data_IF_667245211110
#
_entry.id   IF_667245211110
#
_cell.length_a   1.000
_cell.length_b   1.000
_cell.length_c   1.000
_cell.angle_alpha   90.00
_cell.angle_beta   90.00
_cell.angle_gamma   90.00
#
_symmetry.space_group_name_H-M   'P 1'
#
loop_
_entity.id
_entity.type
_entity.pdbx_description
1 polymer ?
2 non-polymer ?
3 non-polymer ?
4 non-polymer ?
5 water ?
#
# COMPACT_ATOMS: atom_id res chain seq x y z
N UNK A 1 -10.16 28.15 5.38
CA UNK A 1 -8.75 28.60 5.14
C UNK A 1 -8.37 28.46 3.66
N UNK A 2 -7.67 29.46 3.11
CA UNK A 2 -7.15 29.33 1.75
C UNK A 2 -5.98 28.34 1.71
N UNK A 3 -6.01 27.44 0.73
CA UNK A 3 -4.90 26.54 0.47
C UNK A 3 -4.10 27.09 -0.71
N UNK A 4 -3.02 27.83 -0.42
CA UNK A 4 -2.34 28.55 -1.48
C UNK A 4 -1.72 27.62 -2.52
N UNK A 5 -1.66 28.11 -3.75
CA UNK A 5 -0.96 27.42 -4.82
C UNK A 5 0.50 27.14 -4.43
N UNK A 6 1.13 28.13 -3.81
CA UNK A 6 2.50 28.01 -3.32
C UNK A 6 2.49 28.27 -1.82
N UNK A 7 2.20 27.23 -1.02
CA UNK A 7 2.05 27.46 0.42
C UNK A 7 3.36 27.79 1.13
N UNK A 8 4.49 27.34 0.58
CA UNK A 8 5.79 27.49 1.24
C UNK A 8 5.87 26.66 2.51
N UNK A 9 6.96 26.86 3.25
CA UNK A 9 7.15 26.22 4.53
C UNK A 9 8.19 27.01 5.31
N UNK A 10 8.52 26.53 6.51
CA UNK A 10 9.57 27.14 7.31
C UNK A 10 10.26 26.04 8.10
N UNK A 11 11.43 26.35 8.64
CA UNK A 11 12.25 25.31 9.24
C UNK A 11 11.71 24.82 10.60
N UNK A 12 10.88 25.61 11.27
CA UNK A 12 10.20 25.10 12.46
C UNK A 12 9.30 23.93 12.05
N UNK A 13 8.50 24.15 11.00
CA UNK A 13 7.61 23.11 10.48
C UNK A 13 8.38 21.91 9.94
N UNK A 14 9.48 22.15 9.24
CA UNK A 14 10.27 21.06 8.68
C UNK A 14 10.83 20.13 9.74
N UNK A 15 11.21 20.70 10.88
CA UNK A 15 11.82 19.94 11.97
C UNK A 15 10.80 19.47 12.99
N UNK A 16 9.54 19.87 12.85
CA UNK A 16 8.53 19.62 13.86
C UNK A 16 8.27 18.12 14.04
N UNK A 17 8.26 17.67 15.30
CA UNK A 17 7.95 16.29 15.63
C UNK A 17 6.72 16.22 16.52
N UNK A 18 5.81 15.29 16.23
CA UNK A 18 4.74 14.97 17.16
C UNK A 18 5.35 14.23 18.37
N UNK A 19 4.86 14.50 19.59
CA UNK A 19 5.36 13.82 20.78
C UNK A 19 4.80 12.41 20.88
N UNK A 20 5.54 11.49 20.27
CA UNK A 20 5.16 10.08 20.15
C UNK A 20 6.28 9.21 20.72
N UNK A 21 5.87 8.16 21.42
CA UNK A 21 6.82 7.18 21.92
C UNK A 21 7.15 6.17 20.81
N UNK A 22 8.10 6.53 19.94
CA UNK A 22 8.54 5.63 18.88
C UNK A 22 9.45 4.54 19.41
N UNK A 23 9.23 3.31 18.94
CA UNK A 23 10.12 2.20 19.28
C UNK A 23 10.47 1.40 18.03
N UNK A 24 11.56 0.63 18.11
CA UNK A 24 11.93 -0.32 17.08
C UNK A 24 11.65 -1.73 17.56
N UNK A 25 11.63 -2.68 16.63
CA UNK A 25 11.51 -4.09 16.97
C UNK A 25 12.67 -4.52 17.89
N UNK A 26 13.88 -4.03 17.60
CA UNK A 26 15.04 -4.34 18.43
C UNK A 26 14.88 -3.84 19.86
N UNK A 27 14.32 -2.64 20.03
CA UNK A 27 14.05 -2.12 21.37
C UNK A 27 13.00 -2.95 22.10
N UNK A 28 11.94 -3.36 21.39
CA UNK A 28 10.94 -4.24 22.00
C UNK A 28 11.60 -5.54 22.45
N UNK A 29 12.39 -6.14 21.57
CA UNK A 29 13.11 -7.37 21.90
C UNK A 29 13.97 -7.17 23.15
N UNK A 30 14.73 -6.08 23.18
CA UNK A 30 15.57 -5.77 24.34
C UNK A 30 14.76 -5.66 25.63
N UNK A 31 13.58 -5.05 25.56
CA UNK A 31 12.70 -4.88 26.72
C UNK A 31 12.19 -6.21 27.29
N UNK A 32 12.27 -7.27 26.47
CA UNK A 32 11.76 -8.58 26.87
C UNK A 32 12.89 -9.56 27.22
N UNK A 33 14.14 -9.10 27.15
CA UNK A 33 15.30 -9.96 27.42
C UNK A 33 15.20 -10.62 28.80
N UNK A 34 15.33 -11.94 28.81
CA UNK A 34 15.26 -12.71 30.06
C UNK A 34 13.86 -13.10 30.48
N UNK A 35 12.84 -12.49 29.89
CA UNK A 35 11.44 -12.81 30.21
C UNK A 35 11.08 -14.13 29.57
N UNK A 36 10.43 -15.03 30.34
CA UNK A 36 10.10 -16.35 29.83
C UNK A 36 9.06 -16.30 28.70
N UNK A 37 8.93 -17.41 27.94
CA UNK A 37 7.87 -17.48 26.92
C UNK A 37 6.51 -17.04 27.45
N UNK A 38 5.81 -16.26 26.64
CA UNK A 38 4.49 -15.73 26.99
C UNK A 38 3.59 -15.79 25.76
N UNK A 39 2.31 -15.50 25.94
CA UNK A 39 1.39 -15.35 24.82
C UNK A 39 1.41 -13.90 24.34
N UNK A 40 1.52 -13.75 23.03
CA UNK A 40 1.43 -12.42 22.40
C UNK A 40 0.39 -12.48 21.30
N UNK A 41 -0.19 -11.33 20.98
CA UNK A 41 -1.27 -11.27 20.00
C UNK A 41 -1.05 -10.21 18.95
N UNK A 42 -1.61 -10.47 17.77
CA UNK A 42 -1.59 -9.55 16.65
C UNK A 42 -2.99 -9.37 16.08
N UNK A 43 -3.35 -8.11 15.82
CA UNK A 43 -4.41 -7.80 14.89
C UNK A 43 -3.98 -8.28 13.50
N UNK A 44 -4.93 -8.46 12.58
CA UNK A 44 -4.54 -8.88 11.23
C UNK A 44 -4.46 -7.72 10.24
N UNK A 45 -5.59 -7.08 9.99
CA UNK A 45 -5.67 -6.15 8.87
C UNK A 45 -4.96 -4.83 9.15
N UNK A 46 -4.02 -4.50 8.26
CA UNK A 46 -3.12 -3.35 8.40
C UNK A 46 -2.15 -3.45 9.57
N UNK A 47 -2.09 -4.63 10.19
CA UNK A 47 -1.10 -4.92 11.22
C UNK A 47 -0.09 -5.92 10.69
N UNK A 48 -0.57 -7.08 10.22
CA UNK A 48 0.31 -8.06 9.59
C UNK A 48 0.05 -8.24 8.10
N UNK A 49 -1.18 -7.97 7.65
CA UNK A 49 -1.53 -8.05 6.22
C UNK A 49 -2.07 -6.73 5.70
N UNK A 50 -1.54 -6.30 4.55
CA UNK A 50 -2.20 -5.27 3.78
C UNK A 50 -3.28 -5.95 2.95
N UNK A 51 -4.47 -5.99 3.51
CA UNK A 51 -5.59 -6.76 2.97
C UNK A 51 -6.60 -5.88 2.25
N UNK A 52 -6.28 -4.59 2.14
CA UNK A 52 -7.12 -3.68 1.36
C UNK A 52 -7.49 -4.19 -0.05
N UNK A 53 -6.60 -4.94 -0.74
CA UNK A 53 -7.03 -5.43 -2.05
C UNK A 53 -8.38 -6.19 -2.01
N UNK A 54 -8.52 -7.13 -1.07
CA UNK A 54 -9.76 -7.88 -0.91
C UNK A 54 -10.93 -7.06 -0.40
N UNK A 55 -10.68 -6.15 0.55
CA UNK A 55 -11.73 -5.27 1.05
C UNK A 55 -12.22 -4.34 -0.05
N UNK A 56 -11.29 -3.85 -0.87
CA UNK A 56 -11.63 -3.02 -2.02
C UNK A 56 -12.49 -3.78 -3.03
N UNK A 57 -12.05 -4.99 -3.40
CA UNK A 57 -12.83 -5.83 -4.30
C UNK A 57 -14.20 -6.13 -3.69
N UNK A 58 -14.22 -6.37 -2.38
CA UNK A 58 -15.46 -6.65 -1.68
C UNK A 58 -16.45 -5.51 -1.71
N UNK A 59 -15.96 -4.29 -1.48
CA UNK A 59 -16.82 -3.11 -1.54
C UNK A 59 -17.41 -2.95 -2.94
N UNK A 60 -16.58 -3.05 -3.96
CA UNK A 60 -17.04 -2.89 -5.35
C UNK A 60 -18.05 -3.96 -5.74
N UNK A 61 -17.82 -5.18 -5.27
CA UNK A 61 -18.64 -6.34 -5.63
C UNK A 61 -19.97 -6.38 -4.88
N UNK A 62 -19.93 -6.09 -3.58
CA UNK A 62 -21.09 -6.32 -2.71
C UNK A 62 -21.86 -5.08 -2.27
N UNK A 63 -21.19 -3.93 -2.21
CA UNK A 63 -21.88 -2.67 -1.84
C UNK A 63 -21.13 -1.42 -2.33
N UNK A 64 -21.10 -1.19 -3.66
CA UNK A 64 -20.35 -0.05 -4.22
C UNK A 64 -20.75 1.32 -3.66
N UNK A 65 -21.99 1.47 -3.20
CA UNK A 65 -22.45 2.76 -2.67
C UNK A 65 -22.63 2.81 -1.15
N UNK A 66 -22.30 1.71 -0.45
CA UNK A 66 -22.44 1.69 1.01
C UNK A 66 -21.33 0.90 1.70
N UNK A 67 -21.46 0.75 3.01
CA UNK A 67 -20.52 -0.02 3.82
C UNK A 67 -21.11 -1.37 4.18
N UNK A 68 -22.19 -1.73 3.52
CA UNK A 68 -22.93 -2.95 3.84
C UNK A 68 -22.13 -4.23 3.63
N UNK A 69 -21.12 -4.20 2.76
CA UNK A 69 -20.29 -5.38 2.51
C UNK A 69 -19.65 -5.90 3.79
N UNK A 70 -19.33 -4.98 4.70
CA UNK A 70 -18.67 -5.34 5.96
C UNK A 70 -19.54 -6.14 6.91
N UNK A 71 -20.83 -6.25 6.60
CA UNK A 71 -21.78 -7.06 7.38
C UNK A 71 -22.42 -8.14 6.51
N UNK A 72 -21.83 -8.39 5.35
CA UNK A 72 -22.38 -9.35 4.39
C UNK A 72 -21.60 -10.67 4.46
N UNK A 73 -22.26 -11.76 4.91
CA UNK A 73 -21.54 -13.03 5.07
C UNK A 73 -20.98 -13.57 3.76
N UNK A 74 -21.58 -13.17 2.64
CA UNK A 74 -21.08 -13.60 1.32
C UNK A 74 -19.71 -12.97 1.07
N UNK A 75 -19.54 -11.71 1.48
CA UNK A 75 -18.22 -11.07 1.42
C UNK A 75 -17.23 -11.78 2.33
N UNK A 76 -17.61 -12.02 3.57
CA UNK A 76 -16.69 -12.62 4.53
C UNK A 76 -16.24 -14.02 4.12
N UNK A 77 -17.15 -14.80 3.53
CA UNK A 77 -16.77 -16.11 3.02
C UNK A 77 -15.67 -16.01 1.96
N UNK A 78 -15.77 -15.03 1.06
CA UNK A 78 -14.71 -14.78 0.07
C UNK A 78 -13.43 -14.29 0.73
N UNK A 79 -13.57 -13.34 1.65
CA UNK A 79 -12.43 -12.69 2.26
C UNK A 79 -11.60 -13.65 3.12
N UNK A 80 -12.28 -14.60 3.76
CA UNK A 80 -11.63 -15.50 4.70
C UNK A 80 -11.22 -16.85 4.11
N UNK A 81 -11.53 -17.08 2.83
CA UNK A 81 -11.26 -18.36 2.20
C UNK A 81 -10.52 -18.26 0.86
N UNK A 82 -9.78 -17.19 0.66
CA UNK A 82 -8.93 -17.09 -0.52
C UNK A 82 -8.48 -15.71 -0.95
N UNK A 83 -9.25 -14.67 -0.62
CA UNK A 83 -8.86 -13.33 -1.07
C UNK A 83 -7.56 -12.82 -0.43
N UNK A 84 -7.14 -13.44 0.68
CA UNK A 84 -5.84 -13.08 1.26
C UNK A 84 -4.65 -13.56 0.43
N UNK A 85 -4.90 -14.33 -0.63
CA UNK A 85 -3.83 -14.63 -1.56
C UNK A 85 -3.32 -13.33 -2.21
N UNK A 86 -4.18 -12.30 -2.19
CA UNK A 86 -3.84 -10.99 -2.74
C UNK A 86 -3.43 -9.98 -1.67
N UNK A 87 -3.42 -10.40 -0.41
CA UNK A 87 -2.98 -9.54 0.69
C UNK A 87 -1.46 -9.52 0.76
N UNK A 88 -0.89 -8.37 1.06
CA UNK A 88 0.57 -8.23 1.08
C UNK A 88 1.09 -8.24 2.52
N UNK A 89 1.86 -9.28 2.89
CA UNK A 89 2.38 -9.32 4.25
C UNK A 89 3.27 -8.11 4.57
N UNK A 90 3.20 -7.63 5.81
CA UNK A 90 3.96 -6.46 6.21
C UNK A 90 5.31 -6.89 6.78
N UNK A 91 6.35 -6.18 6.36
CA UNK A 91 7.71 -6.45 6.84
C UNK A 91 7.83 -6.29 8.35
N UNK A 92 7.16 -5.29 8.92
CA UNK A 92 7.19 -5.12 10.36
C UNK A 92 6.69 -6.38 11.07
N UNK A 93 5.67 -7.02 10.50
CA UNK A 93 5.12 -8.25 11.05
C UNK A 93 6.07 -9.43 10.90
N UNK A 94 6.76 -9.52 9.77
CA UNK A 94 7.76 -10.58 9.60
C UNK A 94 8.80 -10.50 10.71
N UNK A 95 9.25 -9.27 11.00
CA UNK A 95 10.27 -9.04 12.01
C UNK A 95 9.76 -9.35 13.41
N UNK A 96 8.56 -8.88 13.75
CA UNK A 96 7.97 -9.14 15.06
C UNK A 96 7.69 -10.62 15.28
N UNK A 97 7.11 -11.27 14.28
CA UNK A 97 6.77 -12.68 14.41
C UNK A 97 8.04 -13.52 14.53
N UNK A 98 9.04 -13.26 13.69
CA UNK A 98 10.33 -13.93 13.80
C UNK A 98 10.91 -13.80 15.22
N UNK A 99 10.86 -12.58 15.75
CA UNK A 99 11.41 -12.25 17.06
C UNK A 99 10.69 -13.01 18.18
N UNK A 100 9.36 -13.05 18.10
CA UNK A 100 8.56 -13.75 19.09
C UNK A 100 8.67 -15.27 19.00
N UNK A 101 8.76 -15.79 17.77
CA UNK A 101 9.00 -17.23 17.57
C UNK A 101 10.37 -17.61 18.16
N UNK A 102 11.38 -16.78 17.92
CA UNK A 102 12.73 -17.01 18.44
C UNK A 102 12.72 -17.06 19.97
N UNK A 103 11.87 -16.23 20.59
CA UNK A 103 11.70 -16.20 22.03
C UNK A 103 10.98 -17.42 22.59
N UNK A 104 10.26 -18.14 21.73
CA UNK A 104 9.44 -19.27 22.16
C UNK A 104 8.05 -18.85 22.59
N UNK A 105 7.65 -17.65 22.21
CA UNK A 105 6.32 -17.14 22.56
C UNK A 105 5.21 -17.83 21.77
N UNK A 106 4.02 -17.89 22.38
CA UNK A 106 2.82 -18.36 21.68
C UNK A 106 2.27 -17.18 20.88
N UNK A 107 1.90 -17.46 19.63
CA UNK A 107 1.42 -16.42 18.71
C UNK A 107 -0.08 -16.57 18.49
N UNK A 108 -0.82 -15.51 18.80
CA UNK A 108 -2.26 -15.43 18.54
C UNK A 108 -2.56 -14.31 17.57
N UNK A 109 -3.62 -14.50 16.78
CA UNK A 109 -4.18 -13.46 15.93
C UNK A 109 -5.61 -13.24 16.37
N UNK A 110 -5.95 -12.00 16.71
CA UNK A 110 -7.29 -11.65 17.15
C UNK A 110 -7.80 -10.54 16.22
N UNK A 111 -8.75 -10.91 15.37
CA UNK A 111 -9.23 -10.02 14.32
C UNK A 111 -10.70 -9.64 14.53
N UNK A 112 -11.05 -8.44 14.06
CA UNK A 112 -12.44 -7.98 14.05
C UNK A 112 -13.20 -8.47 12.82
N UNK A 113 -12.53 -9.18 11.91
CA UNK A 113 -13.24 -9.82 10.81
C UNK A 113 -14.35 -10.70 11.36
N UNK A 114 -15.45 -10.79 10.62
CA UNK A 114 -16.56 -11.66 11.02
C UNK A 114 -16.20 -13.13 10.83
N UNK A 115 -16.64 -14.01 11.76
CA UNK A 115 -16.41 -15.44 11.61
C UNK A 115 -17.18 -16.02 10.42
N UNK A 116 -16.61 -17.06 9.84
CA UNK A 116 -17.19 -17.75 8.70
C UNK A 116 -17.24 -19.26 8.98
N UNK A 117 -17.91 -19.99 8.10
CA UNK A 117 -18.09 -21.43 8.28
C UNK A 117 -16.76 -22.18 8.21
N UNK A 118 -15.89 -21.69 7.33
CA UNK A 118 -14.53 -22.18 7.19
C UNK A 118 -13.62 -20.95 7.03
N UNK A 119 -12.32 -21.14 7.23
CA UNK A 119 -11.36 -20.06 7.02
C UNK A 119 -9.98 -20.64 6.69
N UNK A 120 -9.30 -20.00 5.74
CA UNK A 120 -7.96 -20.40 5.35
C UNK A 120 -6.92 -19.33 5.76
N UNK A 121 -7.39 -18.33 6.53
CA UNK A 121 -6.52 -17.24 6.99
C UNK A 121 -5.42 -17.74 7.92
N UNK A 122 -5.76 -18.65 8.83
CA UNK A 122 -4.76 -19.24 9.72
C UNK A 122 -3.62 -19.87 8.92
N UNK A 123 -3.96 -20.62 7.88
CA UNK A 123 -2.92 -21.23 7.04
C UNK A 123 -2.10 -20.17 6.28
N UNK A 124 -2.77 -19.17 5.72
CA UNK A 124 -2.09 -18.08 5.04
C UNK A 124 -1.05 -17.42 5.96
N UNK A 125 -1.43 -17.17 7.21
CA UNK A 125 -0.54 -16.52 8.15
C UNK A 125 0.63 -17.41 8.55
N UNK A 126 0.35 -18.66 8.89
CA UNK A 126 1.40 -19.59 9.26
C UNK A 126 2.40 -19.81 8.12
N UNK A 127 1.90 -19.92 6.89
CA UNK A 127 2.75 -20.15 5.71
C UNK A 127 3.60 -18.94 5.38
N UNK A 128 2.97 -17.76 5.29
CA UNK A 128 3.68 -16.55 4.90
C UNK A 128 4.68 -16.04 5.93
N UNK A 129 4.36 -16.22 7.20
CA UNK A 129 5.23 -15.76 8.27
C UNK A 129 6.11 -16.84 8.88
N UNK A 130 6.04 -18.04 8.28
CA UNK A 130 6.86 -19.19 8.67
C UNK A 130 6.72 -19.45 10.17
N UNK A 131 5.47 -19.56 10.61
CA UNK A 131 5.18 -19.77 12.02
C UNK A 131 5.08 -21.27 12.28
N UNK A 132 5.96 -21.81 13.13
CA UNK A 132 5.86 -23.24 13.45
C UNK A 132 4.50 -23.56 14.06
N UNK A 133 4.01 -24.79 13.83
CA UNK A 133 2.68 -25.18 14.32
C UNK A 133 2.53 -25.07 15.83
N UNK A 134 3.65 -25.25 16.54
CA UNK A 134 3.65 -25.15 17.99
C UNK A 134 3.33 -23.72 18.45
N UNK A 135 4.03 -22.73 17.89
CA UNK A 135 3.80 -21.32 18.23
C UNK A 135 2.46 -20.81 17.71
N UNK A 136 2.02 -21.37 16.58
CA UNK A 136 0.80 -20.93 15.91
C UNK A 136 -0.46 -21.32 16.66
N UNK A 137 -1.46 -20.46 16.61
CA UNK A 137 -2.79 -20.75 17.12
C UNK A 137 -3.82 -20.32 16.09
N UNK A 138 -4.95 -21.07 15.97
CA UNK A 138 -5.97 -20.67 14.99
C UNK A 138 -6.45 -19.24 15.21
N UNK A 139 -6.64 -18.50 14.12
CA UNK A 139 -7.13 -17.12 14.19
C UNK A 139 -8.42 -17.05 15.01
N UNK A 140 -8.48 -16.05 15.88
CA UNK A 140 -9.67 -15.76 16.66
C UNK A 140 -10.43 -14.64 15.94
N UNK A 141 -11.60 -14.99 15.42
CA UNK A 141 -12.45 -14.06 14.68
C UNK A 141 -13.42 -13.42 15.66
N UNK A 142 -13.01 -12.29 16.24
CA UNK A 142 -13.75 -11.64 17.31
C UNK A 142 -14.96 -10.84 16.80
N UNK A 143 -14.96 -10.52 15.51
CA UNK A 143 -16.02 -9.70 14.93
C UNK A 143 -15.86 -8.22 15.29
N UNK A 144 -16.71 -7.40 14.68
CA UNK A 144 -16.67 -5.95 14.90
C UNK A 144 -18.09 -5.43 15.00
N UNK A 145 -18.44 -4.93 16.18
CA UNK A 145 -19.79 -4.41 16.45
C UNK A 145 -19.71 -3.06 17.17
N UNK A 146 -19.50 -1.96 16.41
CA UNK A 146 -19.28 -0.62 16.97
C UNK A 146 -20.10 -0.31 18.22
N UNK A 147 -19.43 0.23 19.24
CA UNK A 147 -20.03 0.42 20.55
C UNK A 147 -19.71 -0.75 21.47
N UNK A 148 -19.06 -1.77 20.90
CA UNK A 148 -18.66 -2.95 21.66
C UNK A 148 -17.18 -3.27 21.52
N UNK A 149 -16.58 -3.66 22.65
CA UNK A 149 -15.23 -4.20 22.70
C UNK A 149 -15.33 -5.72 22.60
N UNK A 150 -14.89 -6.27 21.47
CA UNK A 150 -14.97 -7.72 21.26
C UNK A 150 -13.61 -8.45 21.36
N UNK A 151 -12.52 -7.71 21.50
CA UNK A 151 -11.18 -8.32 21.58
C UNK A 151 -10.67 -8.55 23.02
N UNK A 152 -11.07 -7.68 23.96
CA UNK A 152 -10.54 -7.73 25.33
C UNK A 152 -10.75 -9.08 26.02
N UNK A 153 -11.94 -9.66 25.86
CA UNK A 153 -12.25 -10.95 26.47
C UNK A 153 -11.31 -12.03 25.97
N UNK A 154 -10.97 -11.99 24.68
CA UNK A 154 -10.03 -12.94 24.10
C UNK A 154 -8.59 -12.74 24.58
N UNK A 155 -8.17 -11.48 24.72
CA UNK A 155 -6.84 -11.18 25.26
C UNK A 155 -6.69 -11.74 26.68
N UNK A 156 -7.75 -11.57 27.47
CA UNK A 156 -7.78 -12.12 28.82
C UNK A 156 -7.80 -13.66 28.81
N UNK A 157 -8.66 -14.24 27.98
CA UNK A 157 -8.79 -15.70 27.89
C UNK A 157 -7.47 -16.39 27.56
N UNK A 158 -6.68 -15.80 26.66
CA UNK A 158 -5.43 -16.41 26.22
C UNK A 158 -4.21 -15.87 26.97
N UNK A 159 -4.45 -15.08 28.01
CA UNK A 159 -3.40 -14.42 28.78
C UNK A 159 -2.38 -13.71 27.89
N UNK A 160 -2.89 -12.98 26.90
CA UNK A 160 -2.03 -12.25 25.97
C UNK A 160 -1.44 -11.02 26.66
N UNK A 161 -0.10 -10.94 26.64
CA UNK A 161 0.65 -9.92 27.39
C UNK A 161 1.02 -8.70 26.57
N UNK A 162 1.13 -8.87 25.25
CA UNK A 162 1.44 -7.80 24.31
C UNK A 162 0.48 -7.97 23.14
N UNK A 163 -0.17 -6.88 22.74
CA UNK A 163 -1.05 -6.90 21.58
C UNK A 163 -0.64 -5.81 20.61
N UNK A 164 -0.36 -6.24 19.38
CA UNK A 164 0.02 -5.35 18.28
C UNK A 164 -1.17 -5.05 17.40
N UNK A 165 -1.40 -3.79 17.09
CA UNK A 165 -2.52 -3.44 16.24
C UNK A 165 -2.43 -2.05 15.67
N UNK A 166 -3.21 -1.79 14.63
CA UNK A 166 -3.22 -0.49 13.97
C UNK A 166 -4.36 0.44 14.42
N UNK A 167 -5.43 -0.15 14.95
CA UNK A 167 -6.63 0.61 15.29
C UNK A 167 -6.63 1.06 16.76
N UNK A 168 -7.36 2.14 17.04
CA UNK A 168 -7.49 2.63 18.41
C UNK A 168 -8.00 1.53 19.32
N UNK A 169 -9.01 0.80 18.86
CA UNK A 169 -9.62 -0.26 19.66
C UNK A 169 -8.67 -1.41 19.98
N UNK A 170 -7.65 -1.62 19.14
CA UNK A 170 -6.61 -2.61 19.43
C UNK A 170 -5.82 -2.21 20.67
N UNK A 171 -5.46 -0.93 20.74
CA UNK A 171 -4.69 -0.41 21.87
C UNK A 171 -5.52 -0.40 23.16
N UNK A 172 -6.74 0.10 23.10
CA UNK A 172 -7.55 0.19 24.30
C UNK A 172 -8.02 -1.19 24.78
N UNK A 173 -8.23 -2.12 23.85
CA UNK A 173 -8.53 -3.51 24.23
C UNK A 173 -7.42 -4.10 25.09
N UNK A 174 -6.18 -3.84 24.68
CA UNK A 174 -5.01 -4.29 25.44
C UNK A 174 -4.94 -3.61 26.80
N UNK A 175 -5.12 -2.30 26.82
CA UNK A 175 -5.06 -1.54 28.06
C UNK A 175 -6.13 -1.97 29.06
N UNK A 176 -7.32 -2.26 28.54
CA UNK A 176 -8.45 -2.66 29.38
C UNK A 176 -8.18 -3.94 30.17
N UNK A 177 -7.28 -4.79 29.67
CA UNK A 177 -6.91 -6.05 30.35
C UNK A 177 -5.50 -6.02 30.97
N UNK A 178 -4.84 -4.86 30.90
CA UNK A 178 -3.50 -4.70 31.47
C UNK A 178 -2.38 -5.24 30.60
N UNK A 179 -2.68 -5.47 29.33
CA UNK A 179 -1.65 -5.89 28.37
C UNK A 179 -0.95 -4.67 27.77
N UNK A 180 0.24 -4.90 27.22
CA UNK A 180 1.02 -3.87 26.54
C UNK A 180 0.53 -3.74 25.10
N UNK A 181 -0.15 -2.63 24.81
CA UNK A 181 -0.65 -2.37 23.46
C UNK A 181 0.38 -1.58 22.67
N UNK A 182 0.78 -2.14 21.52
CA UNK A 182 1.81 -1.51 20.69
C UNK A 182 1.23 -1.26 19.30
N UNK A 183 1.37 -0.01 18.84
CA UNK A 183 0.75 0.42 17.60
C UNK A 183 1.62 0.18 16.38
N UNK A 184 0.97 -0.31 15.33
CA UNK A 184 1.57 -0.39 13.99
C UNK A 184 0.87 0.64 13.09
N UNK A 185 1.64 1.32 12.25
CA UNK A 185 1.08 2.32 11.35
C UNK A 185 0.28 1.71 10.21
N UNK A 186 -0.94 2.20 10.02
CA UNK A 186 -1.73 1.83 8.84
C UNK A 186 -1.19 2.52 7.59
N UNK A 187 -0.95 1.76 6.53
CA UNK A 187 -0.44 2.33 5.28
C UNK A 187 -1.38 3.39 4.72
N UNK A 188 -0.80 4.42 4.09
CA UNK A 188 -1.61 5.52 3.59
C UNK A 188 -2.42 5.13 2.36
N UNK A 189 -2.09 4.01 1.73
CA UNK A 189 -2.91 3.50 0.63
C UNK A 189 -3.91 2.42 1.05
N UNK A 190 -4.04 2.21 2.37
CA UNK A 190 -5.16 1.41 2.87
C UNK A 190 -6.48 2.05 2.44
N UNK A 191 -7.49 1.21 2.22
CA UNK A 191 -8.82 1.74 1.93
C UNK A 191 -9.63 1.97 3.21
N UNK A 192 -9.06 1.62 4.37
CA UNK A 192 -9.71 1.87 5.65
C UNK A 192 -9.31 3.26 6.13
N UNK A 193 -10.20 4.22 5.88
CA UNK A 193 -9.93 5.63 6.14
C UNK A 193 -11.01 6.22 7.05
N UNK A 194 -10.68 7.26 7.83
CA UNK A 194 -9.38 7.91 7.91
C UNK A 194 -8.32 7.06 8.64
N UNK A 195 -7.06 7.38 8.42
CA UNK A 195 -5.98 6.74 9.17
C UNK A 195 -6.10 7.07 10.66
N UNK A 196 -5.85 6.09 11.54
CA UNK A 196 -5.84 6.38 12.97
C UNK A 196 -4.70 7.30 13.36
N UNK A 197 -4.86 7.97 14.49
CA UNK A 197 -3.79 8.75 15.09
C UNK A 197 -2.96 7.83 15.99
N UNK A 198 -1.98 7.18 15.38
CA UNK A 198 -1.03 6.33 16.10
C UNK A 198 -0.35 7.14 17.20
N UNK A 199 -0.41 6.64 18.43
CA UNK A 199 0.16 7.32 19.59
C UNK A 199 -0.85 8.15 20.36
N UNK A 200 -2.12 8.10 19.98
CA UNK A 200 -3.18 8.92 20.57
C UNK A 200 -3.49 8.59 22.03
N UNK A 201 -3.00 7.46 22.52
CA UNK A 201 -3.19 7.09 23.92
C UNK A 201 -1.88 7.06 24.70
N UNK A 202 -0.83 7.62 24.10
CA UNK A 202 0.49 7.60 24.72
C UNK A 202 1.20 6.27 24.59
N UNK A 203 0.66 5.37 23.76
CA UNK A 203 1.24 4.05 23.56
C UNK A 203 2.49 4.09 22.68
N UNK A 204 3.28 3.01 22.76
CA UNK A 204 4.42 2.83 21.86
C UNK A 204 3.94 2.64 20.43
N UNK A 205 4.66 3.25 19.49
CA UNK A 205 4.37 3.08 18.07
C UNK A 205 5.65 2.59 17.39
N UNK A 206 5.54 1.54 16.59
CA UNK A 206 6.71 1.02 15.91
C UNK A 206 7.09 1.86 14.70
N UNK A 207 8.36 2.27 14.67
CA UNK A 207 8.85 3.06 13.54
C UNK A 207 8.73 2.29 12.23
N UNK A 208 8.43 3.02 11.16
CA UNK A 208 8.51 2.51 9.79
C UNK A 208 7.61 1.30 9.57
N UNK A 209 6.51 1.23 10.32
CA UNK A 209 5.66 0.05 10.35
C UNK A 209 4.51 0.08 9.36
N UNK A 210 4.55 1.03 8.42
CA UNK A 210 3.56 1.13 7.36
C UNK A 210 3.74 0.07 6.28
N UNK A 211 4.90 -0.60 6.27
CA UNK A 211 5.18 -1.61 5.23
C UNK A 211 5.80 -2.88 5.81
N UNK B 1 20.89 -3.72 9.13
CA UNK B 1 21.09 -4.37 10.46
C UNK B 1 22.33 -5.26 10.46
N UNK B 2 23.00 -5.40 11.62
CA UNK B 2 22.68 -4.76 12.91
C UNK B 2 22.99 -3.27 12.94
N UNK B 3 22.30 -2.53 13.82
CA UNK B 3 22.48 -1.09 13.95
C UNK B 3 22.21 -0.68 15.41
N UNK B 4 22.64 0.53 15.83
CA UNK B 4 22.55 0.84 17.26
C UNK B 4 21.14 0.72 17.83
N UNK B 5 21.05 0.22 19.06
CA UNK B 5 19.77 0.06 19.73
C UNK B 5 19.03 1.40 19.88
N UNK B 6 19.77 2.43 20.28
CA UNK B 6 19.24 3.78 20.46
C UNK B 6 20.05 4.74 19.60
N UNK B 7 19.73 4.84 18.31
CA UNK B 7 20.57 5.63 17.40
C UNK B 7 20.50 7.13 17.63
N UNK B 8 19.38 7.61 18.17
CA UNK B 8 19.17 9.03 18.36
C UNK B 8 19.05 9.79 17.05
N UNK B 9 19.04 11.12 17.16
CA UNK B 9 18.99 12.00 15.99
C UNK B 9 19.45 13.40 16.39
N UNK B 10 19.39 14.34 15.44
CA UNK B 10 19.69 15.73 15.73
C UNK B 10 18.86 16.60 14.81
N UNK B 11 18.80 17.89 15.10
CA UNK B 11 17.86 18.75 14.38
C UNK B 11 18.30 19.09 12.95
N UNK B 12 19.59 18.95 12.65
CA UNK B 12 20.04 19.08 11.26
C UNK B 12 19.41 17.95 10.46
N UNK B 13 19.50 16.72 10.97
CA UNK B 13 18.91 15.56 10.31
C UNK B 13 17.38 15.65 10.23
N UNK B 14 16.75 16.12 11.31
CA UNK B 14 15.29 16.21 11.32
C UNK B 14 14.75 17.17 10.27
N UNK B 15 15.47 18.27 10.05
CA UNK B 15 15.04 19.29 9.10
C UNK B 15 15.58 19.08 7.68
N UNK B 16 16.45 18.09 7.50
CA UNK B 16 17.15 17.90 6.23
C UNK B 16 16.20 17.59 5.08
N UNK B 17 16.38 18.29 3.96
CA UNK B 17 15.61 18.06 2.75
C UNK B 17 16.52 17.68 1.61
N UNK B 18 16.13 16.65 0.86
CA UNK B 18 16.73 16.39 -0.44
C UNK B 18 16.34 17.49 -1.43
N UNK B 19 17.29 17.91 -2.28
CA UNK B 19 16.99 18.93 -3.29
C UNK B 19 16.17 18.35 -4.45
N UNK B 20 14.86 18.40 -4.26
CA UNK B 20 13.90 17.84 -5.20
C UNK B 20 12.92 18.91 -5.62
N UNK B 21 12.58 18.91 -6.90
CA UNK B 21 11.55 19.79 -7.41
C UNK B 21 10.16 19.19 -7.13
N UNK B 22 9.64 19.46 -5.94
CA UNK B 22 8.30 19.00 -5.57
C UNK B 22 7.24 19.87 -6.21
N UNK B 23 6.18 19.24 -6.70
CA UNK B 23 5.04 19.98 -7.27
C UNK B 23 3.72 19.39 -6.78
N UNK B 24 2.66 20.18 -6.85
CA UNK B 24 1.30 19.70 -6.60
C UNK B 24 0.52 19.61 -7.90
N UNK B 25 -0.61 18.90 -7.85
CA UNK B 25 -1.51 18.83 -8.99
C UNK B 25 -1.97 20.24 -9.40
N UNK B 26 -2.30 21.06 -8.41
CA UNK B 26 -2.70 22.43 -8.68
C UNK B 26 -1.61 23.23 -9.39
N UNK B 27 -0.35 23.05 -8.99
CA UNK B 27 0.76 23.73 -9.67
C UNK B 27 0.94 23.25 -11.10
N UNK B 28 0.77 21.95 -11.32
CA UNK B 28 0.85 21.43 -12.70
C UNK B 28 -0.28 22.04 -13.54
N UNK B 29 -1.51 22.03 -13.02
CA UNK B 29 -2.64 22.61 -13.72
C UNK B 29 -2.39 24.09 -14.06
N UNK B 30 -1.89 24.84 -13.08
CA UNK B 30 -1.56 26.25 -13.29
C UNK B 30 -0.52 26.44 -14.38
N UNK B 31 0.49 25.57 -14.41
CA UNK B 31 1.57 25.66 -15.41
C UNK B 31 1.06 25.41 -16.83
N UNK B 32 -0.12 24.79 -16.94
CA UNK B 32 -0.73 24.48 -18.23
C UNK B 32 -1.88 25.42 -18.59
N UNK B 33 -2.15 26.39 -17.72
CA UNK B 33 -3.30 27.28 -17.91
C UNK B 33 -3.26 27.96 -19.27
N UNK B 34 -4.37 27.89 -19.99
CA UNK B 34 -4.49 28.51 -21.31
C UNK B 34 -3.97 27.65 -22.46
N UNK B 35 -3.30 26.54 -22.16
CA UNK B 35 -2.80 25.64 -23.19
C UNK B 35 -3.94 24.75 -23.71
N UNK B 36 -4.11 24.69 -25.04
CA UNK B 36 -5.19 23.88 -25.62
C UNK B 36 -5.04 22.38 -25.35
N UNK B 37 -6.11 21.59 -25.58
CA UNK B 37 -6.04 20.14 -25.44
C UNK B 37 -4.80 19.53 -26.12
N UNK B 38 -4.20 18.58 -25.43
CA UNK B 38 -3.00 17.89 -25.90
C UNK B 38 -3.08 16.43 -25.44
N UNK B 39 -2.17 15.60 -25.95
CA UNK B 39 -2.08 14.21 -25.49
C UNK B 39 -1.18 14.14 -24.27
N UNK B 40 -1.65 13.43 -23.25
CA UNK B 40 -0.86 13.16 -22.05
C UNK B 40 -0.90 11.66 -21.77
N UNK B 41 0.08 11.17 -21.03
CA UNK B 41 0.19 9.74 -20.77
C UNK B 41 0.48 9.40 -19.34
N UNK B 42 0.02 8.23 -18.94
CA UNK B 42 0.24 7.71 -17.61
C UNK B 42 0.81 6.29 -17.68
N UNK B 43 1.84 6.04 -16.91
CA UNK B 43 2.19 4.69 -16.51
C UNK B 43 1.01 4.10 -15.72
N UNK B 44 0.95 2.77 -15.62
CA UNK B 44 -0.11 2.15 -14.81
C UNK B 44 0.37 1.73 -13.42
N UNK B 45 1.27 0.76 -13.38
CA UNK B 45 1.61 0.12 -12.13
C UNK B 45 2.42 1.03 -11.19
N UNK B 46 1.88 1.23 -9.99
CA UNK B 46 2.39 2.16 -8.98
C UNK B 46 2.31 3.65 -9.38
N UNK B 47 1.63 3.94 -10.48
CA UNK B 47 1.37 5.31 -10.91
C UNK B 47 -0.13 5.64 -10.76
N UNK B 48 -0.98 4.80 -11.36
CA UNK B 48 -2.42 4.97 -11.20
C UNK B 48 -3.06 3.83 -10.41
N UNK B 49 -2.43 2.65 -10.43
CA UNK B 49 -2.92 1.48 -9.68
C UNK B 49 -1.87 0.91 -8.76
N UNK B 50 -2.24 0.66 -7.51
CA UNK B 50 -1.44 -0.20 -6.65
C UNK B 50 -1.82 -1.63 -7.01
N UNK B 51 -1.06 -2.19 -7.94
CA UNK B 51 -1.33 -3.50 -8.54
C UNK B 51 -0.44 -4.60 -7.98
N UNK B 52 0.34 -4.29 -6.96
CA UNK B 52 1.14 -5.31 -6.27
C UNK B 52 0.37 -6.56 -5.89
N UNK B 53 -0.93 -6.45 -5.50
CA UNK B 53 -1.65 -7.68 -5.15
C UNK B 53 -1.58 -8.75 -6.25
N UNK B 54 -1.83 -8.34 -7.51
CA UNK B 54 -1.75 -9.26 -8.64
C UNK B 54 -0.34 -9.74 -8.95
N UNK B 55 0.64 -8.86 -8.82
CA UNK B 55 2.04 -9.27 -9.05
C UNK B 55 2.52 -10.24 -7.98
N UNK B 56 2.10 -9.99 -6.74
CA UNK B 56 2.42 -10.84 -5.59
C UNK B 56 1.79 -12.23 -5.77
N UNK B 57 0.50 -12.25 -6.09
CA UNK B 57 -0.20 -13.51 -6.38
C UNK B 57 0.48 -14.24 -7.54
N UNK B 58 0.83 -13.49 -8.58
CA UNK B 58 1.47 -14.03 -9.76
C UNK B 58 2.79 -14.72 -9.47
N UNK B 59 3.63 -14.07 -8.67
CA UNK B 59 4.90 -14.67 -8.31
C UNK B 59 4.69 -15.97 -7.53
N UNK B 60 3.79 -15.95 -6.55
CA UNK B 60 3.49 -17.15 -5.75
C UNK B 60 2.93 -18.29 -6.60
N UNK B 61 2.09 -17.95 -7.58
CA UNK B 61 1.43 -18.94 -8.45
C UNK B 61 2.37 -19.52 -9.51
N UNK B 62 3.16 -18.65 -10.14
CA UNK B 62 3.92 -19.02 -11.34
C UNK B 62 5.43 -19.20 -11.17
N UNK B 63 6.02 -18.51 -10.20
CA UNK B 63 7.45 -18.66 -9.93
C UNK B 63 7.83 -18.27 -8.50
N UNK B 64 7.42 -19.08 -7.51
CA UNK B 64 7.69 -18.74 -6.11
C UNK B 64 9.18 -18.64 -5.77
N UNK B 65 10.02 -19.27 -6.58
CA UNK B 65 11.46 -19.34 -6.32
C UNK B 65 12.31 -18.46 -7.25
N UNK B 66 11.67 -17.84 -8.25
CA UNK B 66 12.38 -17.00 -9.20
C UNK B 66 11.58 -15.78 -9.65
N UNK B 67 12.05 -15.11 -10.71
CA UNK B 67 11.38 -13.96 -11.28
C UNK B 67 10.76 -14.28 -12.64
N UNK B 68 10.68 -15.57 -12.95
CA UNK B 68 10.20 -16.04 -14.25
C UNK B 68 8.75 -15.68 -14.56
N UNK B 69 7.94 -15.44 -13.53
CA UNK B 69 6.53 -15.09 -13.73
C UNK B 69 6.37 -13.87 -14.64
N UNK B 70 7.33 -12.95 -14.58
CA UNK B 70 7.29 -11.70 -15.36
C UNK B 70 7.46 -11.90 -16.86
N UNK B 71 7.91 -13.09 -17.25
CA UNK B 71 8.03 -13.43 -18.67
C UNK B 71 7.09 -14.58 -19.04
N UNK B 72 6.15 -14.88 -18.14
CA UNK B 72 5.19 -15.98 -18.32
C UNK B 72 3.87 -15.46 -18.90
N UNK B 73 3.53 -15.88 -20.13
CA UNK B 73 2.31 -15.40 -20.79
C UNK B 73 1.02 -15.73 -20.02
N UNK B 74 1.05 -16.81 -19.25
CA UNK B 74 -0.09 -17.20 -18.43
C UNK B 74 -0.31 -16.19 -17.30
N UNK B 75 0.79 -15.72 -16.71
CA UNK B 75 0.70 -14.67 -15.69
C UNK B 75 0.05 -13.41 -16.26
N UNK B 76 0.53 -12.95 -17.42
CA UNK B 76 0.02 -11.73 -18.02
C UNK B 76 -1.47 -11.84 -18.38
N UNK B 77 -1.90 -13.01 -18.83
CA UNK B 77 -3.31 -13.23 -19.08
C UNK B 77 -4.17 -13.01 -17.83
N UNK B 78 -3.73 -13.57 -16.69
CA UNK B 78 -4.43 -13.36 -15.42
C UNK B 78 -4.39 -11.89 -14.99
N UNK B 79 -3.22 -11.28 -15.12
CA UNK B 79 -3.00 -9.90 -14.68
C UNK B 79 -3.83 -8.90 -15.47
N UNK B 80 -4.01 -9.16 -16.76
CA UNK B 80 -4.68 -8.23 -17.66
C UNK B 80 -6.18 -8.49 -17.85
N UNK B 81 -6.69 -9.56 -17.24
CA UNK B 81 -8.07 -9.98 -17.46
C UNK B 81 -8.87 -10.25 -16.18
N UNK B 82 -8.46 -9.63 -15.07
CA UNK B 82 -9.25 -9.76 -13.86
C UNK B 82 -8.55 -9.45 -12.55
N UNK B 83 -7.23 -9.65 -12.49
CA UNK B 83 -6.56 -9.43 -11.21
C UNK B 83 -6.51 -7.97 -10.77
N UNK B 84 -6.75 -7.03 -11.70
CA UNK B 84 -6.86 -5.62 -11.33
C UNK B 84 -8.13 -5.32 -10.55
N UNK B 85 -9.04 -6.29 -10.40
CA UNK B 85 -10.14 -6.15 -9.44
C UNK B 85 -9.61 -5.93 -8.01
N UNK B 86 -8.39 -6.41 -7.77
CA UNK B 86 -7.71 -6.26 -6.48
C UNK B 86 -6.73 -5.08 -6.44
N UNK B 87 -6.56 -4.39 -7.58
CA UNK B 87 -5.68 -3.24 -7.64
C UNK B 87 -6.37 -2.01 -7.07
N UNK B 88 -5.63 -1.23 -6.29
CA UNK B 88 -6.23 -0.07 -5.61
C UNK B 88 -5.86 1.23 -6.33
N UNK B 89 -6.87 1.94 -6.87
CA UNK B 89 -6.58 3.22 -7.55
C UNK B 89 -5.91 4.24 -6.64
N UNK B 90 -4.95 4.97 -7.18
CA UNK B 90 -4.22 5.99 -6.42
C UNK B 90 -4.94 7.32 -6.47
N UNK B 91 -5.04 7.96 -5.31
CA UNK B 91 -5.69 9.26 -5.20
C UNK B 91 -5.00 10.31 -6.07
N UNK B 92 -3.67 10.27 -6.14
CA UNK B 92 -2.95 11.22 -6.99
C UNK B 92 -3.42 11.09 -8.44
N UNK B 93 -3.69 9.87 -8.87
CA UNK B 93 -4.14 9.61 -10.24
C UNK B 93 -5.57 10.08 -10.45
N UNK B 94 -6.43 9.92 -9.44
CA UNK B 94 -7.78 10.46 -9.53
C UNK B 94 -7.71 11.96 -9.79
N UNK B 95 -6.85 12.64 -9.04
CA UNK B 95 -6.73 14.08 -9.15
C UNK B 95 -6.11 14.52 -10.48
N UNK B 96 -5.07 13.83 -10.94
CA UNK B 96 -4.45 14.15 -12.23
C UNK B 96 -5.39 13.89 -13.40
N UNK B 97 -6.07 12.75 -13.38
CA UNK B 97 -6.96 12.39 -14.47
C UNK B 97 -8.14 13.36 -14.51
N UNK B 98 -8.73 13.68 -13.35
CA UNK B 98 -9.76 14.72 -13.30
C UNK B 98 -9.28 16.04 -13.93
N UNK B 99 -8.04 16.42 -13.62
CA UNK B 99 -7.48 17.68 -14.09
C UNK B 99 -7.31 17.66 -15.62
N UNK B 100 -6.81 16.55 -16.14
CA UNK B 100 -6.62 16.44 -17.58
C UNK B 100 -7.93 16.34 -18.34
N UNK B 101 -8.94 15.73 -17.74
CA UNK B 101 -10.29 15.78 -18.29
C UNK B 101 -10.85 17.22 -18.30
N UNK B 102 -10.61 17.97 -17.21
CA UNK B 102 -11.01 19.38 -17.19
C UNK B 102 -10.41 20.14 -18.38
N UNK B 103 -9.15 19.84 -18.67
CA UNK B 103 -8.41 20.50 -19.74
C UNK B 103 -8.85 20.07 -21.14
N UNK B 104 -9.58 18.96 -21.24
CA UNK B 104 -9.95 18.39 -22.54
C UNK B 104 -8.83 17.60 -23.18
N UNK B 105 -7.84 17.17 -22.39
CA UNK B 105 -6.72 16.41 -22.91
C UNK B 105 -7.10 14.99 -23.30
N UNK B 106 -6.36 14.46 -24.28
CA UNK B 106 -6.45 13.05 -24.63
C UNK B 106 -5.58 12.27 -23.65
N UNK B 107 -6.14 11.23 -23.06
CA UNK B 107 -5.44 10.48 -22.01
C UNK B 107 -5.04 9.09 -22.50
N UNK B 108 -3.73 8.82 -22.41
CA UNK B 108 -3.15 7.53 -22.77
C UNK B 108 -2.55 6.85 -21.55
N UNK B 109 -2.56 5.52 -21.57
CA UNK B 109 -1.85 4.70 -20.59
C UNK B 109 -0.83 3.86 -21.33
N UNK B 110 0.42 3.97 -20.90
CA UNK B 110 1.53 3.24 -21.54
C UNK B 110 2.24 2.44 -20.46
N UNK B 111 2.05 1.12 -20.54
CA UNK B 111 2.50 0.21 -19.50
C UNK B 111 3.56 -0.79 -20.03
N UNK B 112 4.47 -1.16 -19.14
CA UNK B 112 5.46 -2.19 -19.42
C UNK B 112 4.92 -3.61 -19.33
N UNK B 113 3.67 -3.76 -18.91
CA UNK B 113 3.00 -5.05 -18.98
C UNK B 113 3.06 -5.61 -20.39
N UNK B 114 3.18 -6.92 -20.50
CA UNK B 114 3.17 -7.58 -21.80
C UNK B 114 1.77 -7.62 -22.40
N UNK B 115 1.66 -7.45 -23.73
CA UNK B 115 0.37 -7.58 -24.41
C UNK B 115 -0.18 -8.99 -24.33
N UNK B 116 -1.50 -9.09 -24.25
CA UNK B 116 -2.19 -10.37 -24.15
C UNK B 116 -3.28 -10.42 -25.22
N UNK B 117 -3.87 -11.60 -25.41
CA UNK B 117 -4.91 -11.77 -26.43
C UNK B 117 -6.11 -10.87 -26.18
N UNK B 118 -6.55 -10.82 -24.92
CA UNK B 118 -7.62 -9.94 -24.48
C UNK B 118 -7.12 -9.15 -23.29
N UNK B 119 -7.78 -8.03 -22.99
CA UNK B 119 -7.46 -7.26 -21.79
C UNK B 119 -8.69 -6.49 -21.33
N UNK B 120 -8.85 -6.39 -20.01
CA UNK B 120 -9.95 -5.64 -19.41
C UNK B 120 -9.42 -4.46 -18.57
N UNK B 121 -8.12 -4.18 -18.71
CA UNK B 121 -7.47 -3.09 -17.98
C UNK B 121 -8.02 -1.72 -18.43
N UNK B 122 -8.21 -1.56 -19.74
CA UNK B 122 -8.80 -0.31 -20.25
C UNK B 122 -10.15 -0.02 -19.60
N UNK B 123 -10.99 -1.04 -19.49
CA UNK B 123 -12.29 -0.90 -18.83
C UNK B 123 -12.13 -0.52 -17.35
N UNK B 124 -11.27 -1.25 -16.64
CA UNK B 124 -10.99 -0.99 -15.23
C UNK B 124 -10.61 0.47 -15.01
N UNK B 125 -9.73 1.00 -15.87
CA UNK B 125 -9.27 2.37 -15.72
C UNK B 125 -10.36 3.39 -16.05
N UNK B 126 -11.06 3.20 -17.16
CA UNK B 126 -12.11 4.15 -17.52
C UNK B 126 -13.21 4.19 -16.45
N UNK B 127 -13.56 3.01 -15.93
CA UNK B 127 -14.60 2.91 -14.91
C UNK B 127 -14.17 3.56 -13.60
N UNK B 128 -13.02 3.14 -13.08
CA UNK B 128 -12.56 3.60 -11.76
C UNK B 128 -12.21 5.07 -11.71
N UNK B 129 -11.70 5.61 -12.82
CA UNK B 129 -11.28 7.00 -12.86
C UNK B 129 -12.33 7.89 -13.54
N UNK B 130 -13.47 7.30 -13.90
CA UNK B 130 -14.60 8.05 -14.48
C UNK B 130 -14.14 8.83 -15.71
N UNK B 131 -13.41 8.15 -16.60
CA UNK B 131 -12.86 8.80 -17.78
C UNK B 131 -13.89 8.77 -18.90
N UNK B 132 -14.29 9.95 -19.40
CA UNK B 132 -15.25 9.94 -20.52
C UNK B 132 -14.68 9.27 -21.76
N UNK B 133 -15.58 8.77 -22.60
CA UNK B 133 -15.18 8.05 -23.81
C UNK B 133 -14.23 8.86 -24.69
N UNK B 134 -14.51 10.16 -24.83
CA UNK B 134 -13.71 10.99 -25.71
C UNK B 134 -12.25 11.16 -25.24
N UNK B 135 -12.04 11.22 -23.93
CA UNK B 135 -10.68 11.38 -23.38
C UNK B 135 -9.92 10.07 -23.31
N UNK B 136 -10.65 8.95 -23.23
CA UNK B 136 -10.06 7.65 -23.01
C UNK B 136 -9.46 7.09 -24.29
N UNK B 137 -8.33 6.39 -24.14
CA UNK B 137 -7.71 5.67 -25.24
C UNK B 137 -7.34 4.27 -24.74
N UNK B 138 -7.44 3.24 -25.60
CA UNK B 138 -7.12 1.89 -25.16
C UNK B 138 -5.67 1.81 -24.65
N UNK B 139 -5.48 1.07 -23.56
CA UNK B 139 -4.16 0.92 -22.94
C UNK B 139 -3.15 0.40 -23.98
N UNK B 140 -1.97 1.01 -23.95
CA UNK B 140 -0.84 0.57 -24.77
C UNK B 140 0.06 -0.33 -23.93
N UNK B 141 0.09 -1.61 -24.29
CA UNK B 141 0.92 -2.60 -23.62
C UNK B 141 2.25 -2.68 -24.34
N UNK B 142 3.21 -1.91 -23.86
CA UNK B 142 4.52 -1.76 -24.51
C UNK B 142 5.49 -2.90 -24.24
N UNK B 143 5.22 -3.68 -23.18
CA UNK B 143 6.11 -4.77 -22.81
C UNK B 143 7.38 -4.29 -22.14
N UNK B 144 8.25 -5.23 -21.83
CA UNK B 144 9.51 -4.98 -21.13
C UNK B 144 10.60 -5.80 -21.78
N UNK B 145 11.66 -5.12 -22.23
CA UNK B 145 12.79 -5.76 -22.87
C UNK B 145 14.07 -5.12 -22.33
N UNK B 146 14.79 -5.81 -21.43
CA UNK B 146 16.08 -5.31 -20.92
C UNK B 146 16.98 -4.76 -22.04
N UNK B 147 17.53 -3.57 -21.82
CA UNK B 147 18.37 -2.90 -22.81
C UNK B 147 17.64 -1.92 -23.70
N UNK B 148 16.31 -1.91 -23.64
CA UNK B 148 15.49 -1.06 -24.47
C UNK B 148 14.39 -0.40 -23.64
N UNK B 149 14.13 0.88 -23.89
CA UNK B 149 12.96 1.52 -23.32
C UNK B 149 11.82 1.42 -24.31
N UNK B 150 10.93 0.46 -24.07
CA UNK B 150 9.85 0.17 -25.00
C UNK B 150 8.80 1.28 -25.05
N UNK B 151 8.81 2.19 -24.08
CA UNK B 151 7.78 3.22 -24.02
C UNK B 151 8.05 4.43 -24.91
N UNK B 152 9.33 4.73 -25.13
CA UNK B 152 9.72 5.97 -25.82
C UNK B 152 9.04 6.14 -27.18
N UNK B 153 9.06 5.08 -27.99
CA UNK B 153 8.47 5.18 -29.33
C UNK B 153 6.96 5.43 -29.29
N UNK B 154 6.29 4.88 -28.28
CA UNK B 154 4.86 5.12 -28.11
C UNK B 154 4.54 6.56 -27.74
N UNK B 155 5.38 7.16 -26.89
CA UNK B 155 5.19 8.57 -26.55
C UNK B 155 5.34 9.45 -27.79
N UNK B 156 6.33 9.14 -28.62
CA UNK B 156 6.52 9.87 -29.87
C UNK B 156 5.32 9.66 -30.80
N UNK B 157 4.91 8.41 -30.98
CA UNK B 157 3.82 8.07 -31.91
C UNK B 157 2.50 8.75 -31.58
N UNK B 158 2.22 8.89 -30.29
CA UNK B 158 0.95 9.45 -29.83
C UNK B 158 1.04 10.94 -29.49
N UNK B 159 2.19 11.54 -29.77
CA UNK B 159 2.43 12.97 -29.51
C UNK B 159 2.18 13.34 -28.05
N UNK B 160 2.58 12.45 -27.15
CA UNK B 160 2.37 12.64 -25.72
C UNK B 160 3.34 13.71 -25.20
N UNK B 161 2.78 14.73 -24.54
CA UNK B 161 3.55 15.92 -24.13
C UNK B 161 3.96 15.89 -22.67
N UNK B 162 3.23 15.13 -21.86
CA UNK B 162 3.51 14.96 -20.44
C UNK B 162 3.34 13.47 -20.16
N UNK B 163 4.30 12.87 -19.46
CA UNK B 163 4.19 11.46 -19.06
C UNK B 163 4.43 11.31 -17.57
N UNK B 164 3.43 10.74 -16.89
CA UNK B 164 3.48 10.49 -15.45
C UNK B 164 3.93 9.06 -15.19
N UNK B 165 4.87 8.86 -14.27
CA UNK B 165 5.28 7.51 -13.93
C UNK B 165 6.10 7.41 -12.68
N UNK B 166 6.22 6.19 -12.15
CA UNK B 166 6.97 5.94 -10.92
C UNK B 166 8.40 5.47 -11.17
N UNK B 167 8.67 4.88 -12.33
CA UNK B 167 9.98 4.27 -12.59
C UNK B 167 10.92 5.19 -13.34
N UNK B 168 12.22 4.95 -13.21
CA UNK B 168 13.21 5.74 -13.93
C UNK B 168 12.95 5.73 -15.43
N UNK B 169 12.60 4.56 -15.97
CA UNK B 169 12.32 4.43 -17.40
C UNK B 169 11.10 5.23 -17.89
N UNK B 170 10.15 5.52 -16.99
CA UNK B 170 9.05 6.40 -17.35
C UNK B 170 9.54 7.82 -17.59
N UNK B 171 10.40 8.30 -16.69
CA UNK B 171 10.95 9.64 -16.80
C UNK B 171 11.88 9.77 -18.01
N UNK B 172 12.74 8.77 -18.22
CA UNK B 172 13.67 8.85 -19.35
C UNK B 172 12.99 8.62 -20.70
N UNK B 173 11.87 7.88 -20.73
CA UNK B 173 11.08 7.78 -21.95
C UNK B 173 10.58 9.16 -22.35
N UNK B 174 10.08 9.92 -21.38
CA UNK B 174 9.67 11.30 -21.61
C UNK B 174 10.84 12.16 -22.11
N UNK B 175 11.98 12.06 -21.42
CA UNK B 175 13.19 12.78 -21.83
C UNK B 175 13.62 12.40 -23.25
N UNK B 176 13.51 11.12 -23.59
CA UNK B 176 13.89 10.61 -24.91
C UNK B 176 13.20 11.35 -26.05
N UNK B 177 11.95 11.76 -25.81
CA UNK B 177 11.12 12.37 -26.85
C UNK B 177 10.87 13.86 -26.65
N UNK B 178 11.47 14.43 -25.61
CA UNK B 178 11.29 15.85 -25.30
C UNK B 178 10.00 16.18 -24.58
N UNK B 179 9.33 15.17 -24.02
CA UNK B 179 8.13 15.37 -23.22
C UNK B 179 8.51 15.72 -21.77
N UNK B 180 7.53 16.26 -21.05
CA UNK B 180 7.70 16.59 -19.64
C UNK B 180 7.40 15.35 -18.80
N UNK B 181 8.44 14.76 -18.22
CA UNK B 181 8.28 13.58 -17.37
C UNK B 181 8.09 13.99 -15.93
N UNK B 182 7.00 13.51 -15.33
CA UNK B 182 6.66 13.88 -13.97
C UNK B 182 6.54 12.62 -13.11
N UNK B 183 7.25 12.62 -11.98
CA UNK B 183 7.37 11.44 -11.14
C UNK B 183 6.26 11.30 -10.09
N UNK B 184 5.73 10.08 -9.99
CA UNK B 184 4.84 9.70 -8.90
C UNK B 184 5.61 8.76 -7.95
N UNK B 185 5.46 8.95 -6.65
CA UNK B 185 6.12 8.08 -5.65
C UNK B 185 5.51 6.69 -5.61
N UNK B 186 6.37 5.68 -5.72
CA UNK B 186 5.97 4.30 -5.51
C UNK B 186 5.75 4.04 -4.02
N UNK B 187 4.60 3.46 -3.68
CA UNK B 187 4.29 3.17 -2.28
C UNK B 187 5.33 2.24 -1.64
N UNK B 188 5.61 2.45 -0.36
CA UNK B 188 6.63 1.65 0.32
C UNK B 188 6.18 0.20 0.57
N UNK B 189 4.89 -0.08 0.46
CA UNK B 189 4.40 -1.45 0.55
C UNK B 189 4.22 -2.11 -0.82
N UNK B 190 4.66 -1.44 -1.88
CA UNK B 190 4.77 -2.10 -3.18
C UNK B 190 5.72 -3.29 -3.08
N UNK B 191 5.43 -4.34 -3.85
CA UNK B 191 6.34 -5.47 -3.94
C UNK B 191 7.45 -5.27 -4.97
N UNK B 192 7.38 -4.18 -5.72
CA UNK B 192 8.40 -3.84 -6.69
C UNK B 192 9.49 -3.04 -6.00
N UNK B 193 10.56 -3.74 -5.65
CA UNK B 193 11.65 -3.20 -4.85
C UNK B 193 12.98 -3.41 -5.57
N UNK B 194 13.97 -2.52 -5.34
CA UNK B 194 13.92 -1.36 -4.44
C UNK B 194 13.08 -0.21 -5.01
N UNK B 195 12.67 0.70 -4.12
CA UNK B 195 11.99 1.91 -4.55
C UNK B 195 12.95 2.76 -5.39
N UNK B 196 12.44 3.38 -6.47
CA UNK B 196 13.28 4.27 -7.25
C UNK B 196 13.62 5.56 -6.50
N UNK B 197 14.70 6.21 -6.94
CA UNK B 197 15.04 7.54 -6.45
C UNK B 197 14.30 8.61 -7.23
N UNK B 198 13.10 8.91 -6.77
CA UNK B 198 12.28 9.99 -7.33
C UNK B 198 13.04 11.31 -7.30
N UNK B 199 13.15 11.96 -8.46
CA UNK B 199 13.88 13.23 -8.56
C UNK B 199 15.32 13.08 -9.03
N UNK B 200 15.75 11.85 -9.33
CA UNK B 200 17.14 11.60 -9.70
C UNK B 200 17.56 12.13 -11.07
N UNK B 201 16.60 12.57 -11.88
CA UNK B 201 16.90 13.22 -13.17
C UNK B 201 16.59 14.71 -13.12
N UNK B 202 16.35 15.24 -11.92
CA UNK B 202 15.97 16.64 -11.78
C UNK B 202 14.54 16.92 -12.20
N UNK B 203 13.75 15.87 -12.38
CA UNK B 203 12.36 15.98 -12.79
C UNK B 203 11.45 16.43 -11.64
N UNK B 204 10.29 16.97 -11.99
CA UNK B 204 9.24 17.27 -11.02
C UNK B 204 8.75 15.97 -10.39
N UNK B 205 8.51 16.03 -9.09
CA UNK B 205 7.94 14.92 -8.33
C UNK B 205 6.68 15.41 -7.62
N UNK B 206 5.58 14.69 -7.78
CA UNK B 206 4.33 15.10 -7.15
C UNK B 206 4.32 14.77 -5.66
N UNK B 207 4.03 15.78 -4.85
CA UNK B 207 3.95 15.58 -3.41
C UNK B 207 2.86 14.57 -3.06
N UNK B 208 3.12 13.80 -2.01
CA UNK B 208 2.11 12.93 -1.39
C UNK B 208 1.52 11.90 -2.36
N UNK B 209 2.31 11.52 -3.35
CA UNK B 209 1.78 10.73 -4.48
C UNK B 209 1.94 9.21 -4.29
N UNK B 210 2.28 8.80 -3.07
CA UNK B 210 2.36 7.38 -2.73
C UNK B 210 1.00 6.70 -2.55
N UNK B 211 -0.06 7.51 -2.45
CA UNK B 211 -1.41 6.97 -2.27
C UNK B 211 -2.44 7.62 -3.18
X LIG C 1 -6.40 -3.76 11.90
X LIG D 1 -8.67 -6.39 11.72
X LIG D 1 -9.72 -6.50 10.63
X LIG D 1 -7.84 -7.65 11.61
X LIG D 1 -7.89 -5.09 11.56
X LIG D 1 -9.47 -6.41 13.03
X LIG E 1 -15.20 -4.30 9.68
X LIG E 1 -14.72 -5.55 10.14
X LIG E 1 -13.19 -5.55 10.23
X LIG E 1 -12.61 -5.22 8.97
X LIG E 1 -12.69 -4.55 11.26
X LIG E 1 -12.03 -5.24 12.31
X LIG E 1 -11.76 -3.60 10.51
X LIG E 1 -10.44 -3.63 11.05
X LIG E 1 -11.75 -4.07 9.06
X LIG E 1 -12.24 -3.00 8.15
X LIG E 1 -13.35 -2.22 8.31
X LIG E 1 -13.54 -1.33 7.28
X LIG E 1 -12.53 -1.52 6.41
X LIG E 1 -12.03 -1.00 5.11
X LIG E 1 -12.70 0.00 4.49
X LIG E 1 -10.91 -1.52 4.57
X LIG E 1 -10.21 -2.51 5.15
X LIG E 1 -10.54 -3.09 6.32
X LIG E 1 -11.73 -2.60 6.99
X LIG F 1 5.01 1.78 -12.97
X LIG G 1 4.02 -0.32 -15.51
X LIG G 1 4.96 -0.02 -16.68
X LIG G 1 3.93 -1.83 -15.43
X LIG G 1 4.56 0.17 -14.18
X LIG G 1 2.62 0.17 -15.78
X LIG H 1 8.66 -6.54 -15.42
X LIG H 1 7.38 -6.54 -16.01
X LIG H 1 6.45 -5.57 -15.29
X LIG H 1 6.23 -5.98 -13.93
X LIG H 1 7.03 -4.18 -15.25
X LIG H 1 6.21 -3.28 -16.00
X LIG H 1 7.16 -3.79 -13.78
X LIG H 1 6.42 -2.61 -13.49
X LIG H 1 6.63 -4.98 -12.98
X LIG H 1 7.67 -5.57 -12.09
X LIG H 1 8.98 -5.77 -12.36
X LIG H 1 9.67 -6.34 -11.31
X LIG H 1 8.77 -6.52 -10.33
X LIG H 1 8.71 -7.06 -8.93
X LIG H 1 9.82 -7.55 -8.34
X LIG H 1 7.53 -7.03 -8.27
X LIG H 1 6.39 -6.56 -8.81
X LIG H 1 6.31 -6.05 -10.05
X LIG H 1 7.51 -6.02 -10.86
#
# INVERSE_FOLDING_TARGET
SPSPLNPGTNVARLAEQAPIHWVSVAQIENSLAGRPPMAVGFDIDDTVLFSSPGFWRGKKTFSPESEDYLKNPVFWEKMNNGWDEFSIPKEVARQLIDMHVRRGDAIFFVTGRSPTKTETVSKTLADNFHIPATNMNPVIFAGDKPGQNTKSQWLQDKNIRIFYGDSDNDITAARDVGARGIRILRASNSTYKPLPQAGAFGEEVIVNSEY
SPSPLNPGTNVARLAEQAPIHWVSVAQIENSLAGRPPMAVGFDIDDTVLFSSPGFWRGKKTFSPESEDYLKNPVFWEKMNNGWDEFSIPKEVARQLIDMHVRRGDAIFFVTGRSPTKTETVSKTLADNFHIPATNMNPVIFAGDKPGQNTKSQWLQDKNIRIFYGDSDNDITAARDVGARGIRILRASNSTYKPLPQAGAFGEEVIVNSEY
MG MG
PO4 P O1 O2 O3 O4
ADN O5' C5' C4' O4' C3' O3' C2' O2' C1' N9 C8 N7 C5 C6 N6 N1 C2 N3 C4
MG MG
PO4 P O1 O2 O3 O4
ADN O5' C5' C4' O4' C3' O3' C2' O2' C1' N9 C8 N7 C5 C6 N6 N1 C2 N3 C4
#
